data_IF_356072156679
#
_entry.id   IF_356072156679
#
_cell.length_a   1.000
_cell.length_b   1.000
_cell.length_c   1.000
_cell.angle_alpha   90.00
_cell.angle_beta   90.00
_cell.angle_gamma   90.00
#
_symmetry.space_group_name_H-M   'P 1'
#
loop_
_entity.id
_entity.type
_entity.pdbx_description
1 polymer ?
#
# COMPACT_ATOMS: atom_id res chain seq x y z
N UNK A 1 -5.99 -8.27 -4.95
CA UNK A 1 -4.66 -8.43 -5.25
C UNK A 1 -3.47 -7.58 -4.50
N UNK A 2 -4.24 -5.91 -5.31
CA UNK A 2 -3.48 -5.05 -4.41
C UNK A 2 -3.22 -4.67 -3.35
N UNK A 3 -3.58 -5.25 -2.51
CA UNK A 3 -3.07 -5.28 -1.19
C UNK A 3 -1.39 -6.30 -0.82
N UNK A 4 -1.36 -7.29 -1.78
CA UNK A 4 -0.51 -8.14 -1.41
C UNK A 4 0.59 -7.78 -2.16
N UNK A 5 -0.24 -7.14 -3.80
CA UNK A 5 0.99 -6.77 -4.39
C UNK A 5 1.92 -5.44 -4.36
N UNK A 6 1.34 -4.73 -3.83
CA UNK A 6 1.81 -3.66 -2.50
C UNK A 6 2.52 -3.97 -0.88
N UNK A 7 2.51 -4.99 -0.67
CA UNK A 7 2.81 -5.63 0.96
C UNK A 7 2.15 -4.41 1.93
N UNK A 8 1.46 -3.98 1.96
CA UNK A 8 0.03 -3.17 2.60
C UNK A 8 -0.75 -3.96 3.50
N UNK A 9 -0.76 -3.28 4.63
CA UNK A 9 -2.23 -3.53 5.77
C UNK A 9 -3.32 -3.61 4.98
N UNK A 10 -4.07 -4.83 5.50
CA UNK A 10 -5.08 -5.33 5.02
C UNK A 10 -6.53 -4.23 5.42
N UNK A 11 -6.89 -3.39 5.99
CA UNK A 11 -6.72 -1.85 6.55
C UNK A 11 -6.81 -1.21 5.81
N UNK A 12 -6.05 -0.89 4.66
CA UNK A 12 -5.81 -0.15 3.60
C UNK A 12 -6.74 -0.27 2.91
N UNK A 13 -7.47 0.80 2.17
CA UNK A 13 -8.49 1.20 1.15
C UNK A 13 -8.03 0.29 0.24
N UNK A 14 -9.05 0.43 -0.79
CA UNK A 14 -8.73 -0.36 -2.22
C UNK A 14 -8.86 1.03 -3.06
N UNK A 15 -8.91 1.80 -2.72
CA UNK A 15 -8.21 3.07 -3.59
C UNK A 15 -6.78 3.33 -2.77
N UNK A 16 -6.63 3.41 -1.77
CA UNK A 16 -4.97 3.34 -1.85
C UNK A 16 -3.78 2.33 -2.15
N UNK A 17 -4.39 0.61 -1.77
CA UNK A 17 -4.05 -0.07 -2.23
C UNK A 17 -3.59 -0.12 -3.73
N UNK A 18 -4.52 -0.22 -4.71
CA UNK A 18 -4.33 0.03 -5.88
C UNK A 18 -3.51 0.95 -6.66
N UNK A 19 -3.52 2.30 -5.61
CA UNK A 19 -2.22 3.29 -5.79
C UNK A 19 -0.94 2.85 -5.31
N UNK A 20 -1.17 2.00 -4.38
CA UNK A 20 0.56 1.54 -4.01
C UNK A 20 0.76 0.51 -4.67
N UNK A 21 0.00 -0.21 -5.29
CA UNK A 21 0.47 -1.25 -6.54
C UNK A 21 0.84 -0.97 -7.88
N UNK A 22 0.04 0.15 -7.85
CA UNK A 22 0.76 0.81 -9.34
C UNK A 22 -0.38 0.32 -10.33
N UNK A 23 -1.33 -0.25 -9.69
CA UNK A 23 -2.61 -0.71 -10.83
C UNK A 23 -3.95 -0.29 -10.14
N UNK A 24 -4.44 -0.29 -11.93
CA UNK A 24 -5.48 0.59 -11.72
C UNK A 24 -6.51 -0.25 -11.14
N UNK A 25 -7.96 0.05 -10.52
CA UNK A 25 -9.11 -0.70 -10.16
C UNK A 25 -9.20 -1.91 -11.17
N UNK A 26 -9.53 -3.42 -10.83
CA UNK A 26 -9.65 -4.51 -11.90
C UNK A 26 -11.31 -3.96 -13.00
N UNK A 27 -11.99 -3.02 -12.35
CA UNK A 27 -13.57 -3.00 -13.26
C UNK A 27 -13.04 -2.16 -14.72
N UNK A 28 -12.11 -1.08 -14.36
CA UNK A 28 -11.43 -0.49 -15.79
C UNK A 28 -10.98 -1.04 -15.94
N UNK A 29 -9.93 -1.88 -15.84
CA UNK A 29 -9.09 -2.60 -16.62
C UNK A 29 -10.10 -3.85 -17.71
N UNK A 30 -11.04 -4.33 -17.11
CA UNK A 30 -12.56 -5.09 -17.73
C UNK A 30 -13.39 -4.09 -18.65
N UNK A 31 -13.27 -2.75 -18.35
CA UNK A 31 -13.77 -1.51 -19.65
C UNK A 31 -12.88 -1.86 -20.81
N UNK A 32 -11.50 -1.80 -20.47
CA UNK A 32 -10.47 -1.18 -21.21
C UNK A 32 -10.05 -2.76 -21.76
N UNK A 33 -10.58 -3.79 -21.67
CA UNK A 33 -10.41 -5.06 -22.63
C UNK A 33 -11.46 -5.34 -23.11
N UNK A 34 -12.32 -5.05 -22.92
CA UNK A 34 -13.68 -4.98 -23.38
C UNK A 34 -13.68 -4.52 -24.35
N UNK A 35 -13.27 -3.60 -24.16
CA UNK A 35 -13.06 -2.35 -25.66
C UNK A 35 -12.29 -3.05 -26.87
N UNK A 36 -11.07 -3.69 -26.60
CA UNK A 36 -10.21 -4.32 -26.88
C UNK A 36 -10.87 -5.74 -27.58
N UNK A 37 -11.98 -6.21 -27.21
CA UNK A 37 -12.24 -7.27 -27.32
C UNK A 37 -13.67 -7.28 -28.47
N UNK A 38 -14.45 -5.79 -27.92
CA UNK A 38 -15.23 -5.50 -29.47
C UNK A 38 -14.85 -5.36 -30.65
N UNK A 39 -12.99 -4.65 -30.69
CA UNK A 39 -12.60 -4.11 -31.86
C UNK A 39 -12.23 -5.57 -32.53
N UNK A 40 -11.78 -6.09 -31.54
CA UNK A 40 -11.54 -7.29 -32.36
C UNK A 40 -12.31 -8.03 -32.96
N UNK A 41 -13.78 -8.12 -32.32
CA UNK A 41 -14.87 -8.82 -32.99
C UNK A 41 -15.14 -8.10 -34.52
N UNK A 42 -15.33 -6.80 -34.37
CA UNK A 42 -15.53 -5.82 -35.70
C UNK A 42 -14.63 -6.15 -36.72
N UNK A 43 -13.01 -6.14 -36.45
CA UNK A 43 -12.56 -5.98 -37.27
C UNK A 43 -11.75 -7.31 -38.00
N UNK A 44 -12.45 -8.65 -37.44
CA UNK A 44 -12.22 -10.18 -37.73
C UNK A 44 -12.25 -10.40 -39.43
N UNK A 45 -13.44 -9.83 -39.93
CA UNK A 45 -13.94 -10.00 -41.34
C UNK A 45 -12.36 -8.76 -42.21
N UNK A 46 -12.31 -8.08 -42.37
CA UNK A 46 -11.49 -7.11 -42.49
C UNK A 46 -9.36 -7.50 -42.65
N UNK A 47 -9.47 -8.00 -41.60
CA UNK A 47 -8.10 -8.43 -41.49
C UNK A 47 -7.30 -7.29 -40.38
N UNK A 48 -7.71 -6.08 -40.08
CA UNK A 48 -7.49 -5.01 -39.76
C UNK A 48 -7.20 -4.64 -38.29
N UNK A 49 -7.24 -6.07 -37.73
CA UNK A 49 -6.85 -5.98 -35.98
C UNK A 49 -5.78 -6.26 -35.80
N UNK A 50 -4.70 -6.68 -36.50
CA UNK A 50 -2.79 -6.22 -35.95
C UNK A 50 -2.78 -4.77 -36.44
N UNK A 51 -3.22 -3.82 -37.18
CA UNK A 51 -3.13 -2.71 -37.52
C UNK A 51 -3.80 -2.03 -36.54
N UNK A 52 -4.41 -2.27 -35.67
CA UNK A 52 -5.38 -1.40 -34.91
C UNK A 52 -5.37 -1.81 -33.74
N UNK A 53 -4.92 -2.97 -32.86
CA UNK A 53 -4.55 -3.44 -31.84
C UNK A 53 -3.24 -2.53 -30.95
N UNK A 54 -2.41 -1.83 -31.94
CA UNK A 54 -1.18 -1.29 -30.79
C UNK A 54 -2.28 0.04 -30.57
N UNK A 55 -2.44 0.68 -31.35
CA UNK A 55 -3.35 2.11 -31.28
C UNK A 55 -4.19 1.93 -30.48
N UNK A 56 -5.55 0.83 -30.52
CA UNK A 56 -6.19 0.46 -29.49
C UNK A 56 -5.44 0.53 -27.63
N UNK A 57 -5.00 -0.61 -27.59
CA UNK A 57 -4.13 -0.27 -26.51
C UNK A 57 -3.66 0.52 -25.79
N UNK A 58 -2.87 1.85 -26.44
CA UNK A 58 -2.66 2.24 -26.24
C UNK A 58 -3.42 3.96 -25.51
N UNK A 59 -4.44 4.20 -26.67
CA UNK A 59 -5.72 4.64 -26.17
C UNK A 59 -6.75 4.35 -25.01
N UNK A 60 -6.65 3.24 -24.78
CA UNK A 60 -7.75 1.94 -23.78
C UNK A 60 -7.13 2.37 -22.72
N UNK A 61 -5.46 2.59 -22.40
CA UNK A 61 -5.07 2.49 -21.05
C UNK A 61 -4.51 4.43 -20.77
N UNK A 62 -4.61 5.11 -21.77
CA UNK A 62 -5.04 6.83 -21.11
C UNK A 62 -6.18 6.71 -20.92
N UNK A 63 -7.49 6.18 -21.19
CA UNK A 63 -8.47 6.33 -20.94
C UNK A 63 -9.18 5.68 -19.36
N UNK A 64 -8.39 4.65 -19.27
CA UNK A 64 -8.31 3.74 -18.26
C UNK A 64 -7.40 4.79 -16.94
N UNK A 65 -6.41 5.63 -17.21
CA UNK A 65 -5.72 6.64 -16.56
C UNK A 65 -6.52 7.96 -16.41
N UNK A 66 -7.14 8.62 -17.23
CA UNK A 66 -7.73 9.57 -17.04
C UNK A 66 -9.53 9.46 -16.39
N UNK A 67 -10.18 8.30 -16.69
CA UNK A 67 -11.08 7.21 -15.52
C UNK A 67 -10.86 7.20 -14.12
N UNK A 68 -9.25 6.89 -13.95
CA UNK A 68 -8.91 6.55 -12.34
C UNK A 68 -8.97 7.85 -11.58
N UNK A 69 -8.25 8.64 -12.44
CA UNK A 69 -7.64 10.22 -11.81
C UNK A 69 -9.06 10.72 -11.50
N UNK A 70 -10.23 10.54 -12.53
CA UNK A 70 -11.24 11.61 -12.39
C UNK A 70 -12.09 10.77 -10.76
N UNK A 71 -12.04 9.01 -10.92
CA UNK A 71 -12.92 8.56 -9.77
C UNK A 71 -12.04 9.22 -8.69
N UNK A 72 -10.41 8.92 -8.31
CA UNK A 72 -9.87 9.50 -7.28
C UNK A 72 -9.64 11.51 -7.10
N UNK A 73 -10.63 11.41 -7.67
CA UNK A 73 -10.89 13.05 -7.56
C UNK A 73 -11.40 13.57 -5.94
N UNK A 74 -12.31 12.39 -5.93
CA UNK A 74 -13.19 12.41 -4.45
C UNK A 74 -13.12 10.88 -3.59
N UNK A 75 -12.00 10.91 -3.01
CA UNK A 75 -11.48 9.44 -2.57
C UNK A 75 -12.26 9.11 -1.15
N UNK A 76 -12.78 7.82 -1.61
CA UNK A 76 -13.80 7.43 -0.60
C UNK A 76 -13.16 7.44 0.67
N UNK A 77 -11.62 6.41 0.69
CA UNK A 77 -11.09 6.25 1.79
C UNK A 77 -9.09 6.25 1.58
N UNK A 78 -8.58 6.48 2.49
CA UNK A 78 -6.83 6.68 2.13
C UNK A 78 -6.54 7.88 1.39
N UNK A 79 -7.28 8.93 1.75
CA UNK A 79 -7.35 10.10 1.37
C UNK A 79 -5.82 10.81 1.22
N UNK A 80 -5.06 10.79 2.48
CA UNK A 80 -3.41 11.04 2.35
C UNK A 80 -2.99 10.34 1.54
N UNK A 81 -2.94 8.86 1.03
CA UNK A 81 -2.52 8.52 -0.02
C UNK A 81 -2.86 8.52 -1.59
N UNK A 82 -3.99 9.12 -1.78
CA UNK A 82 -4.53 9.25 -2.82
C UNK A 82 -4.47 10.89 -3.38
N UNK A 83 -3.85 12.04 -2.02
CA UNK A 83 -3.80 13.46 -2.36
C UNK A 83 -2.61 13.07 -2.44
N UNK A 84 -1.26 12.67 -2.18
CA UNK A 84 -0.06 12.35 -2.30
C UNK A 84 0.38 11.81 -3.82
N UNK A 85 -0.54 10.89 -4.58
CA UNK A 85 0.05 10.26 -5.66
C UNK A 85 -1.13 10.19 -6.81
N UNK A 86 -1.69 10.83 -6.81
CA UNK A 86 -3.03 11.46 -7.81
C UNK A 86 -2.62 12.38 -8.41
N UNK A 87 -1.38 12.98 -7.81
CA UNK A 87 -1.07 14.68 -8.90
C UNK A 87 -0.01 13.78 -9.96
N UNK A 88 0.60 12.97 -9.46
CA UNK A 88 1.62 12.14 -10.09
C UNK A 88 0.97 10.66 -10.45
N UNK A 89 -0.36 10.47 -11.01
CA UNK A 89 -0.86 9.42 -11.20
C UNK A 89 0.31 8.22 -12.41
N UNK A 90 0.51 9.16 -13.51
CA UNK A 90 1.05 8.39 -14.52
C UNK A 90 2.11 7.97 -14.21
N UNK A 91 3.20 9.45 -13.87
CA UNK A 91 4.68 8.94 -13.61
C UNK A 91 5.01 8.09 -12.75
N UNK A 92 3.73 7.87 -11.29
CA UNK A 92 3.42 6.67 -10.36
C UNK A 92 3.57 5.52 -11.06
N UNK A 93 2.61 4.97 -11.86
CA UNK A 93 2.40 4.05 -12.37
C UNK A 93 3.74 3.44 -13.13
N UNK A 94 4.36 4.67 -14.35
CA UNK A 94 4.92 3.77 -15.16
C UNK A 94 6.39 4.31 -14.87
N UNK A 95 6.53 4.62 -13.47
CA UNK A 95 7.76 4.79 -12.61
C UNK A 95 9.02 3.83 -12.80
N UNK A 96 10.02 3.62 -13.50
CA UNK A 96 11.58 2.49 -13.63
C UNK A 96 11.63 2.27 -11.94
N UNK A 97 11.59 3.43 -11.01
CA UNK A 97 11.76 2.88 -10.02
C UNK A 97 11.19 1.78 -8.97
N UNK A 98 11.97 1.09 -8.19
CA UNK A 98 11.60 -0.71 -7.90
C UNK A 98 9.86 -0.73 -7.29
N UNK A 99 9.85 -1.87 -6.51
CA UNK A 99 8.02 -2.26 -5.75
C UNK A 99 8.34 -0.98 -4.45
N UNK A 100 7.12 -0.54 -4.15
CA UNK A 100 6.65 -0.57 -2.91
C UNK A 100 7.03 -1.18 -2.02
N UNK A 101 8.27 -1.34 -1.05
CA UNK A 101 8.18 -1.33 0.15
C UNK A 101 7.17 -1.90 1.18
N UNK A 102 6.95 -2.96 1.94
CA UNK A 102 6.12 -2.91 3.36
C UNK A 102 5.94 -1.58 4.13
N UNK A 103 7.37 -1.23 4.36
CA UNK A 103 7.91 -0.25 4.96
C UNK A 103 7.05 1.03 4.37
N UNK A 104 7.72 1.37 2.90
CA UNK A 104 7.44 2.35 2.11
C UNK A 104 5.81 2.68 2.28
N UNK A 105 4.45 1.41 2.06
CA UNK A 105 3.49 1.40 1.84
C UNK A 105 2.62 1.67 3.44
N UNK A 106 3.44 1.15 4.94
CA UNK A 106 2.86 2.05 5.60
C UNK A 106 2.84 3.86 5.80
N UNK A 107 4.12 3.85 5.71
CA UNK A 107 4.50 5.48 5.59
C UNK A 107 3.45 6.36 4.60
N UNK A 108 3.68 5.70 3.25
CA UNK A 108 2.49 6.54 2.87
C UNK A 108 1.16 6.06 2.79
N UNK A 109 0.68 5.41 3.52
CA UNK A 109 -0.99 5.11 4.00
C UNK A 109 -0.97 5.24 5.31
N UNK A 110 -0.16 5.62 6.02
CA UNK A 110 0.02 5.99 7.87
C UNK A 110 -0.72 4.85 8.59
N UNK A 111 -0.21 3.79 7.82
CA UNK A 111 -0.98 2.50 8.58
C UNK A 111 0.19 1.88 9.40
N UNK A 112 0.18 1.18 10.05
CA UNK A 112 0.82 0.01 10.68
C UNK A 112 1.30 0.31 12.18
N UNK A 113 2.48 1.00 12.78
CA UNK A 113 3.57 0.97 14.06
C UNK A 113 2.92 2.35 13.85
N UNK A 114 2.16 3.28 14.26
CA UNK A 114 2.02 4.69 14.17
C UNK A 114 0.76 4.34 15.20
N UNK A 115 0.93 5.50 16.30
CA UNK A 115 0.38 5.33 17.43
C UNK A 115 -1.44 5.73 17.50
N UNK A 116 -1.48 6.87 16.29
CA UNK A 116 -3.12 7.01 15.71
C UNK A 116 -3.88 5.91 14.89
N UNK A 117 -2.98 5.31 14.15
CA UNK A 117 -3.73 4.19 13.89
C UNK A 117 -3.65 2.97 14.83
N UNK A 118 -2.93 2.51 15.28
CA UNK A 118 -2.83 1.29 16.72
C UNK A 118 -4.00 2.00 17.46
N UNK A 119 -4.52 2.90 17.65
CA UNK A 119 -5.74 3.61 19.04
C UNK A 119 -6.93 3.53 18.00
N UNK A 120 -7.09 4.14 16.68
CA UNK A 120 -8.37 4.14 16.12
C UNK A 120 -8.49 3.49 15.40
N UNK A 121 -7.80 2.62 14.60
CA UNK A 121 -8.22 1.61 13.57
C UNK A 121 -7.48 0.22 14.29
N UNK A 122 -6.79 -0.02 14.63
CA UNK A 122 -6.68 -1.62 15.04
C UNK A 122 -6.71 -1.26 16.54
N UNK A 123 -7.05 -1.18 17.29
CA UNK A 123 -7.54 -0.74 18.97
C UNK A 123 -6.43 -1.69 19.74
N UNK A 124 -5.46 -1.42 19.60
CA UNK A 124 -3.71 -1.97 20.20
C UNK A 124 -3.66 -0.92 21.45
N UNK A 125 -4.08 0.39 21.07
CA UNK A 125 -3.19 1.16 22.37
C UNK A 125 -4.18 2.03 22.53
N UNK A 126 -4.51 2.28 23.79
CA UNK A 126 -5.53 3.20 24.85
C UNK A 126 -5.43 4.80 24.04
N UNK A 127 -3.85 5.22 23.73
CA UNK A 127 -3.82 6.55 23.29
C UNK A 127 -2.92 6.73 22.13
N UNK A 128 -3.33 7.77 21.28
CA UNK A 128 -2.48 7.91 19.77
C UNK A 128 -1.28 8.24 19.88
N UNK A 129 -0.59 8.56 21.14
CA UNK A 129 0.35 9.31 21.54
C UNK A 129 1.93 8.80 20.44
N UNK A 130 2.99 9.40 20.45
CA UNK A 130 4.02 8.73 19.95
C UNK A 130 4.87 8.20 20.95
N UNK A 131 5.39 6.92 21.47
CA UNK A 131 6.43 6.26 22.65
C UNK A 131 7.68 6.99 22.71
N UNK A 132 7.63 7.25 21.22
CA UNK A 132 9.36 7.69 20.94
C UNK A 132 9.93 9.07 21.59
N UNK A 133 9.20 10.09 21.44
CA UNK A 133 9.05 11.21 21.86
C UNK A 133 8.20 12.08 22.52
N UNK A 134 7.29 11.52 22.94
CA UNK A 134 5.71 12.01 23.93
C UNK A 134 5.09 12.72 23.07
N UNK A 135 4.77 12.47 21.72
CA UNK A 135 4.12 13.96 21.03
C UNK A 135 2.93 13.57 21.10
N UNK A 136 1.92 14.06 21.26
CA UNK A 136 0.25 13.63 21.72
C UNK A 136 -0.37 12.48 20.65
N UNK A 137 -0.21 12.74 19.55
CA UNK A 137 -0.35 12.14 18.32
C UNK A 137 1.09 11.64 17.67
N UNK A 138 0.71 10.42 17.11
CA UNK A 138 1.97 9.51 16.44
C UNK A 138 1.12 9.43 14.76
N UNK A 139 1.75 10.22 13.92
CA UNK A 139 0.93 10.32 12.69
C UNK A 139 2.14 9.36 12.04
N UNK A 140 2.26 9.18 10.59
CA UNK A 140 3.17 8.90 9.30
C UNK A 140 4.13 9.93 9.11
N UNK A 141 3.13 11.91 9.16
CA UNK A 141 3.75 13.24 8.91
C UNK A 141 4.70 13.03 9.88
N UNK A 142 4.11 12.75 11.50
CA UNK A 142 4.59 13.25 12.61
C UNK A 142 6.74 12.05 12.59
N UNK A 143 6.38 10.79 12.57
CA UNK A 143 7.11 10.18 12.28
C UNK A 143 8.14 10.92 10.82
N UNK A 144 8.03 10.87 10.18
CA UNK A 144 8.54 11.56 8.70
C UNK A 144 9.38 13.12 8.70
N UNK A 145 8.72 13.89 9.68
CA UNK A 145 9.04 15.11 9.60
C UNK A 145 8.99 15.98 10.91
N UNK A 146 8.49 15.57 11.99
CA UNK A 146 8.15 16.14 13.36
C UNK A 146 9.56 15.32 14.44
N UNK A 147 9.34 14.15 14.59
CA UNK A 147 9.70 13.33 15.54
C UNK A 147 11.04 13.72 16.19
N UNK A 148 11.52 13.97 17.42
CA UNK A 148 12.77 14.34 17.28
C UNK A 148 13.87 13.34 17.57
N UNK A 149 13.38 12.17 18.06
CA UNK A 149 13.87 10.71 18.11
C UNK A 149 14.78 10.38 16.46
N UNK A 150 13.85 10.95 15.40
CA UNK A 150 14.21 10.40 13.90
C UNK A 150 14.81 11.79 13.18
N UNK A 151 15.78 12.87 13.78
CA UNK A 151 15.97 13.42 13.32
C UNK A 151 17.47 13.25 12.64
N UNK A 152 18.52 12.69 13.38
CA UNK A 152 19.45 12.09 12.40
C UNK A 152 18.94 11.59 10.97
N UNK A 153 18.07 10.35 10.99
CA UNK A 153 17.53 9.41 9.85
C UNK A 153 16.67 10.84 8.86
N UNK A 154 16.16 11.77 9.10
CA UNK A 154 15.47 12.53 8.23
C UNK A 154 16.66 13.88 8.21
N UNK A 155 17.42 14.14 8.64
CA UNK A 155 18.48 14.99 8.65
C UNK A 155 19.58 14.54 6.98
N UNK A 156 19.59 12.82 7.19
CA UNK A 156 20.35 12.55 5.91
C UNK A 156 19.08 12.36 5.02
N UNK A 157 17.85 12.12 4.96
CA UNK A 157 17.01 12.05 4.14
C UNK A 157 16.69 13.10 3.45
N UNK A 158 16.28 14.81 4.18
CA UNK A 158 16.16 16.08 3.97
C UNK A 158 17.98 16.50 2.80
N UNK A 159 19.05 15.73 3.33
CA UNK A 159 20.00 15.95 2.17
C UNK A 159 20.10 15.22 0.98
N UNK A 160 18.83 14.86 0.34
CA UNK A 160 18.73 13.65 -1.07
C UNK A 160 17.63 14.38 -1.55
N UNK A 161 16.56 14.33 -0.75
CA UNK A 161 15.08 14.73 -1.64
C UNK A 161 14.82 16.42 -1.03
N UNK A 162 15.13 17.40 -0.32
CA UNK A 162 15.08 18.72 0.03
C UNK A 162 14.35 18.58 1.35
N UNK A 163 14.35 19.93 1.87
CA UNK A 163 13.24 19.85 3.00
C UNK A 163 12.22 19.90 3.24
N UNK A 164 11.15 20.17 2.19
CA UNK A 164 9.63 19.77 2.25
C UNK A 164 9.22 18.29 2.38
N UNK A 165 9.11 17.90 3.45
CA UNK A 165 8.82 16.63 3.87
C UNK A 165 7.19 16.53 3.76
N UNK A 166 6.05 16.99 3.36
CA UNK A 166 4.97 16.76 2.93
C UNK A 166 5.06 15.90 2.04
N UNK A 167 3.96 14.97 2.42
CA UNK A 167 3.87 13.54 1.14
C UNK A 167 3.97 13.79 0.15
N UNK A 168 3.04 14.78 -1.02
CA UNK A 168 3.41 15.18 -2.61
C UNK A 168 4.38 15.16 -2.54
N UNK A 169 5.03 15.83 -1.60
CA UNK A 169 6.05 16.37 -2.04
C UNK A 169 7.64 15.21 -2.13
N UNK A 170 7.92 14.58 -1.25
CA UNK A 170 8.29 12.88 -0.88
C UNK A 170 7.91 12.38 -1.91
N UNK A 171 6.66 12.08 -2.57
CA UNK A 171 6.41 11.47 -3.46
C UNK A 171 7.19 11.84 -5.20
N UNK A 172 7.07 13.51 -5.29
CA UNK A 172 7.82 14.08 -6.55
C UNK A 172 9.29 13.92 -6.70
N UNK A 173 9.63 13.74 -5.34
CA UNK A 173 11.23 14.18 -4.89
C UNK A 173 11.92 11.89 -5.32
N UNK A 174 10.66 11.12 -4.91
CA UNK A 174 10.70 9.80 -4.95
C UNK A 174 10.84 9.35 -6.74
N UNK A 175 9.86 9.95 -7.44
CA UNK A 175 9.30 9.98 -9.28
C UNK A 175 10.85 10.63 -9.64
N UNK A 176 11.50 11.74 -9.20
CA UNK A 176 12.42 12.42 -9.75
C UNK A 176 13.82 11.53 -10.06
N UNK A 177 14.04 11.03 -9.32
CA UNK A 177 15.35 10.17 -9.00
C UNK A 177 15.38 8.77 -8.24
N UNK A 178 16.51 8.01 -8.45
CA UNK A 178 16.29 6.54 -8.59
C UNK A 178 17.06 6.30 -6.86
N UNK A 179 17.89 8.17 -6.57
CA UNK A 179 18.93 7.82 -5.44
C UNK A 179 17.91 8.64 -4.27
N UNK A 180 16.70 9.22 -4.71
CA UNK A 180 15.67 10.19 -3.87
C UNK A 180 15.09 8.43 -3.63
N UNK A 181 14.64 7.84 -4.58
CA UNK A 181 13.82 6.61 -4.07
C UNK A 181 14.68 5.58 -3.14
N UNK A 182 15.83 5.49 -3.82
CA UNK A 182 16.65 4.30 -2.38
C UNK A 182 16.27 5.25 -1.05
N UNK A 183 16.91 6.75 -1.21
CA UNK A 183 16.67 7.68 0.45
C UNK A 183 15.79 7.80 1.11
N UNK A 184 14.35 7.34 0.52
CA UNK A 184 12.86 7.43 1.23
C UNK A 184 13.00 5.78 1.45
N UNK A 185 12.85 4.55 0.89
CA UNK A 185 12.85 3.74 1.13
C UNK A 185 13.87 3.17 2.53
N UNK A 186 15.51 3.61 1.95
CA UNK A 186 16.23 3.34 3.38
C UNK A 186 15.41 3.88 4.74
N UNK A 187 15.28 4.89 4.44
CA UNK A 187 14.74 5.93 5.71
C UNK A 187 13.39 5.05 6.59
N UNK A 188 12.18 4.99 5.25
CA UNK A 188 11.53 3.52 5.75
C UNK A 188 11.63 2.88 6.44
N UNK A 189 12.63 2.24 5.61
CA UNK A 189 13.33 0.70 6.56
C UNK A 189 13.80 1.09 7.94
N UNK A 190 14.68 1.99 7.90
CA UNK A 190 15.41 2.27 9.49
C UNK A 190 14.67 2.55 10.52
N UNK A 191 13.80 3.06 9.95
CA UNK A 191 12.73 4.33 11.57
C UNK A 191 11.68 2.93 11.64
N UNK A 192 10.79 2.76 10.84
CA UNK A 192 9.99 1.76 10.72
C UNK A 192 10.00 0.18 10.96
N UNK A 193 11.17 -0.38 11.18
CA UNK A 193 11.70 -1.41 11.69
C UNK A 193 11.77 -1.27 12.98
N UNK A 194 12.47 -0.23 13.55
CA UNK A 194 12.89 0.39 15.04
C UNK A 194 11.56 0.79 15.43
N UNK A 195 10.15 0.90 15.08
CA UNK A 195 9.33 1.44 15.71
C UNK A 195 8.22 0.12 15.54
N UNK A 196 8.25 -0.80 14.62
CA UNK A 196 7.63 -1.93 14.54
C UNK A 196 8.60 -2.98 16.30
N UNK A 197 9.55 -2.54 16.41
CA UNK A 197 10.23 -3.68 17.18
C UNK A 197 9.90 -3.20 18.38
N UNK A 198 9.56 -1.78 19.01
CA UNK A 198 9.35 -0.91 20.53
C UNK A 198 7.80 -1.44 20.29
N UNK A 199 7.24 -1.28 19.40
CA UNK A 199 5.92 -1.67 19.22
C UNK A 199 5.71 -3.60 19.91
N UNK A 200 6.76 -4.26 19.19
CA UNK A 200 6.58 -5.73 19.42
C UNK A 200 6.72 -5.72 21.01
N UNK A 201 7.47 -5.19 21.88
CA UNK A 201 8.35 -5.14 23.19
C UNK A 201 6.91 -4.63 24.01
N UNK A 202 6.31 -3.49 23.39
CA UNK A 202 5.07 -3.24 24.30
C UNK A 202 4.21 -4.12 24.61
N UNK A 203 3.59 -4.75 22.98
CA UNK A 203 2.91 -5.87 23.02
C UNK A 203 2.97 -7.04 24.19
N UNK A 204 4.16 -7.38 24.26
CA UNK A 204 4.57 -8.68 24.97
C UNK A 204 4.67 -8.08 26.20
N UNK A 205 5.21 -6.77 26.95
CA UNK A 205 5.09 -6.51 28.37
C UNK A 205 3.42 -6.24 28.37
N UNK A 206 2.34 -5.80 27.46
CA UNK A 206 1.06 -5.47 27.92
C UNK A 206 -0.11 -6.66 27.82
N UNK A 207 0.79 -7.58 27.04
CA UNK A 207 0.17 -9.45 26.71
C UNK A 207 -0.10 -10.01 28.16
N UNK A 208 1.14 -9.38 28.94
CA UNK A 208 0.56 -9.84 30.66
C UNK A 208 -0.61 -9.69 31.26
N UNK A 209 -1.56 -8.53 30.29
CA UNK A 209 -2.56 -8.16 30.60
C UNK A 209 -3.78 -8.74 29.80
N UNK A 210 -3.65 -9.11 28.60
CA UNK A 210 -4.62 -9.34 27.96
C UNK A 210 -4.65 -10.80 26.81
N UNK A 211 -4.43 -12.15 27.60
CA UNK A 211 -3.81 -13.10 26.76
C UNK A 211 -4.97 -13.40 25.84
N UNK A 212 -4.56 -13.63 24.45
CA UNK A 212 -5.38 -14.43 23.33
C UNK A 212 -6.17 -13.69 22.40
N UNK A 213 -5.73 -13.53 21.30
CA UNK A 213 -6.28 -13.52 20.16
C UNK A 213 -5.35 -13.46 18.86
N UNK A 214 -4.07 -14.43 18.66
CA UNK A 214 -3.62 -15.06 17.60
C UNK A 214 -4.18 -16.28 17.41
N UNK A 215 -5.75 -16.58 16.72
CA UNK A 215 -6.04 -17.39 15.89
C UNK A 215 -5.61 -18.05 14.62
N UNK A 216 -3.96 -18.59 14.70
CA UNK A 216 -3.49 -18.92 13.68
C UNK A 216 -4.54 -20.34 13.32
N UNK A 217 -4.78 -19.81 11.95
CA UNK A 217 -6.07 -21.40 11.57
C UNK A 217 -5.28 -22.16 11.34
N UNK A 218 -5.03 -23.05 11.90
CA UNK A 218 -4.53 -24.47 11.39
C UNK A 218 -5.31 -25.09 10.75
N UNK A 219 -4.34 -25.38 9.40
CA UNK A 219 -4.56 -26.88 8.09
C UNK A 219 -5.35 -27.63 8.68
N UNK A 220 -6.99 -28.02 8.02
CA UNK A 220 -7.39 -28.96 8.70
C UNK A 220 -6.56 -30.44 7.77
N UNK A 221 -5.63 -30.87 8.72
CA UNK A 221 -5.64 -32.52 8.41
C UNK A 221 -7.12 -33.37 8.21
N UNK A 222 -7.30 -33.52 6.79
CA UNK A 222 -8.88 -34.31 6.87
C UNK A 222 -8.17 -36.06 6.94
N UNK A 223 -8.31 -36.16 8.48
CA UNK A 223 -8.25 -37.79 8.41
C UNK A 223 -9.97 -38.07 8.27
N UNK A 224 -10.16 -39.58 7.27
CA UNK A 224 -11.24 -39.80 7.13
C UNK A 224 -11.17 -41.19 8.17
N UNK A 225 -12.38 -41.50 8.81
CA UNK A 225 -12.42 -42.41 9.68
C UNK A 225 -12.89 -43.45 8.57
N UNK A 226 -12.31 -44.62 7.91
CA UNK A 226 -12.76 -45.99 6.99
C UNK A 226 -12.83 -47.62 8.03
N UNK A 227 -13.70 -47.78 8.93
CA UNK A 227 -13.89 -49.04 8.90
C UNK A 227 -15.30 -49.26 9.66
N UNK A 228 -16.26 -49.44 8.99
CA UNK A 228 -16.90 -50.28 9.80
C UNK A 228 -16.60 -51.95 9.95
N UNK A 229 -17.16 -52.48 11.37
CA UNK A 229 -16.37 -53.44 11.97
C UNK A 229 -18.39 -54.33 11.67
N UNK A 230 -17.44 -55.55 11.05
CA UNK A 230 -18.41 -56.94 10.58
C UNK A 230 -18.15 -57.65 11.80
N UNK A 231 -19.66 -58.05 12.26
CA UNK A 231 -19.81 -59.04 13.19
C UNK A 231 -20.80 -59.94 13.12
N UNK A 232 -20.68 -61.48 12.69
CA UNK A 232 -21.07 -62.37 12.09
C UNK A 232 -21.90 -62.62 13.61
N UNK A 233 -22.87 -62.86 13.65
CA UNK A 233 -24.40 -64.29 13.68
C UNK A 233 -25.45 -64.53 12.74
#
# INVERSE_FOLDING_TARGET
MAVRAARCYRTVSFEAACLLAGTPPWELEAVALGALYRLKGETRADGRWAELVGPARRQAREDTFDRWAYDLAMPRAGVRTVEAIRPFLREWVNRPSGAVSFRMAQMLSGHGCFGRFLHKVAGRETYPICHHCGAPEDTAEHTLAECATWSRQRHDLVSVIGMDLSLPSVVAAMLGSQEAWRAVAFFCERVLLQKEAAERQREVRGDGRRGCARRRRGVGAGAMPNSVPLRRR
#
